data_IF_105473060339
#
_entry.id   IF_105473060339
#
_cell.length_a   1.000
_cell.length_b   1.000
_cell.length_c   1.000
_cell.angle_alpha   90.00
_cell.angle_beta   90.00
_cell.angle_gamma   90.00
#
_symmetry.space_group_name_H-M   'P 1'
#
loop_
_entity.id
_entity.type
_entity.pdbx_description
1 polymer ?
#
# COMPACT_ATOMS: atom_id res chain seq x y z
N UNK A 1 -19.04 -3.74 -10.48
CA UNK A 1 -18.67 -2.58 -9.93
C UNK A 1 -17.48 -3.16 -9.50
N UNK A 2 -16.80 -1.88 -9.72
CA UNK A 2 -15.04 -1.80 -9.76
C UNK A 2 -14.94 -1.46 -8.52
N UNK A 3 -15.30 -1.30 -7.06
CA UNK A 3 -14.84 -1.22 -6.31
C UNK A 3 -14.50 -1.90 -5.58
N UNK A 4 -14.28 -3.45 -5.58
CA UNK A 4 -13.73 -4.50 -5.16
C UNK A 4 -12.13 -3.76 -5.63
N UNK A 5 -11.23 -4.37 -4.03
CA UNK A 5 -9.99 -3.77 -4.39
C UNK A 5 -10.04 -2.60 -3.91
N UNK A 6 -10.66 -1.73 -4.23
CA UNK A 6 -10.32 -0.09 -3.99
C UNK A 6 -10.21 -0.07 -2.74
N UNK A 7 -10.59 -0.27 -1.72
CA UNK A 7 -10.79 -0.70 -0.33
C UNK A 7 -9.70 0.17 0.17
N UNK A 8 -9.80 1.73 0.74
CA UNK A 8 -8.47 2.27 1.42
C UNK A 8 -7.49 1.53 2.72
N UNK A 9 -6.50 2.13 2.78
CA UNK A 9 -5.75 1.55 3.96
C UNK A 9 -5.66 2.57 4.48
N UNK A 10 -6.05 2.47 6.28
CA UNK A 10 -5.92 3.15 7.00
C UNK A 10 -4.74 3.68 7.59
N UNK A 11 -3.82 3.96 7.98
CA UNK A 11 -2.53 4.75 8.66
C UNK A 11 -2.37 4.38 10.05
N UNK A 12 -2.30 3.91 11.01
CA UNK A 12 -2.13 4.72 12.63
C UNK A 12 -1.36 5.84 12.94
N UNK A 13 -1.99 6.23 14.08
CA UNK A 13 -1.35 7.05 14.40
C UNK A 13 0.30 6.45 14.88
N UNK A 14 1.16 7.06 14.34
CA UNK A 14 2.81 6.77 14.89
C UNK A 14 3.20 6.26 13.99
N UNK A 15 2.67 5.62 12.56
CA UNK A 15 3.21 5.09 11.35
C UNK A 15 3.05 6.13 10.21
N UNK A 16 4.50 6.05 9.68
CA UNK A 16 4.54 6.99 7.97
C UNK A 16 4.84 6.46 6.91
N UNK A 17 3.76 7.22 5.99
CA UNK A 17 4.17 6.09 4.72
C UNK A 17 4.74 7.11 3.99
N UNK A 18 5.60 6.38 3.06
CA UNK A 18 6.44 7.62 2.02
C UNK A 18 5.86 6.84 1.02
N UNK A 19 6.04 7.22 -0.45
CA UNK A 19 5.76 6.75 -1.60
C UNK A 19 6.78 7.58 -2.81
N UNK A 20 7.65 6.92 -3.16
CA UNK A 20 8.80 7.42 -4.22
C UNK A 20 8.41 6.69 -5.79
N UNK A 21 8.75 7.65 -6.08
CA UNK A 21 8.51 7.30 -7.54
C UNK A 21 8.97 5.32 -8.44
N UNK A 22 8.22 4.99 -9.19
CA UNK A 22 8.21 3.57 -8.88
C UNK A 22 7.51 2.96 -8.11
N UNK A 23 6.25 3.49 -7.80
CA UNK A 23 5.87 2.82 -6.49
C UNK A 23 7.02 2.00 -5.50
N UNK A 24 7.63 2.67 -5.03
CA UNK A 24 8.18 2.36 -3.91
C UNK A 24 7.71 3.05 -2.32
N UNK A 25 7.10 2.01 -2.15
CA UNK A 25 6.69 2.18 -0.31
C UNK A 25 7.53 2.02 0.54
N UNK A 26 7.52 3.20 1.59
CA UNK A 26 8.97 3.11 2.95
C UNK A 26 7.52 3.39 4.47
N UNK A 27 7.25 2.14 4.93
CA UNK A 27 6.33 2.18 6.18
C UNK A 27 7.44 2.63 7.49
N UNK A 28 7.49 3.36 8.12
CA UNK A 28 8.12 3.47 9.55
C UNK A 28 7.22 3.38 10.17
N UNK A 29 7.55 3.24 11.57
CA UNK A 29 6.79 2.89 12.75
C UNK A 29 7.94 3.37 13.92
N UNK A 30 7.06 3.03 14.90
CA UNK A 30 7.78 2.70 16.24
C UNK A 30 8.18 1.43 16.79
N UNK A 31 8.26 0.09 15.93
CA UNK A 31 9.03 -0.47 15.87
C UNK A 31 9.78 -0.72 14.16
N UNK A 32 10.17 -0.31 13.68
CA UNK A 32 11.08 -0.41 12.57
C UNK A 32 10.56 0.38 11.45
N UNK A 33 10.94 0.10 10.61
CA UNK A 33 11.17 0.42 9.15
C UNK A 33 10.75 -0.09 8.14
N UNK A 34 9.93 -0.47 7.01
CA UNK A 34 10.23 -1.28 6.25
C UNK A 34 10.04 -0.74 4.52
N UNK A 35 10.47 -1.46 3.62
CA UNK A 35 10.08 -0.92 2.32
C UNK A 35 10.41 -1.73 1.50
N UNK A 36 9.40 -1.36 0.18
CA UNK A 36 9.41 -2.44 -0.65
C UNK A 36 8.82 -1.89 -2.15
N UNK A 37 9.68 -2.01 -3.38
CA UNK A 37 9.33 -1.91 -4.13
C UNK A 37 8.13 -2.30 -4.74
N UNK A 38 7.20 -1.82 -5.47
CA UNK A 38 5.86 -2.65 -6.16
C UNK A 38 5.79 -2.52 -7.19
N UNK A 39 4.58 -2.87 -7.89
CA UNK A 39 5.16 -2.79 -9.62
C UNK A 39 4.54 -1.30 -9.83
N UNK A 40 5.36 -1.34 -10.97
CA UNK A 40 4.68 0.23 -11.27
C UNK A 40 3.88 0.61 -12.44
N UNK A 41 2.85 -0.75 -12.15
CA UNK A 41 1.56 -0.51 -13.27
C UNK A 41 0.54 -0.27 -11.96
N UNK A 42 0.25 -0.24 -11.13
CA UNK A 42 -0.14 0.54 -9.67
C UNK A 42 -0.22 1.40 -9.94
N UNK A 43 -1.24 1.88 -9.39
CA UNK A 43 -1.15 3.61 -8.62
C UNK A 43 -1.52 3.70 -6.88
N UNK A 44 -0.27 3.70 -6.22
CA UNK A 44 -0.34 3.84 -4.98
C UNK A 44 -0.28 5.71 -4.65
N UNK A 45 -1.68 6.10 -3.81
CA UNK A 45 -1.48 7.11 -3.44
C UNK A 45 -2.01 7.07 -2.08
N UNK A 46 -1.46 8.12 -1.44
CA UNK A 46 -1.36 8.52 0.26
C UNK A 46 -2.08 10.17 0.36
N UNK A 47 -2.93 10.01 0.76
CA UNK A 47 -4.08 11.15 1.13
C UNK A 47 -4.30 11.43 2.78
N UNK A 48 -3.47 12.25 3.64
CA UNK A 48 -3.70 12.13 5.13
C UNK A 48 -3.03 10.75 5.73
N UNK A 49 -4.23 10.04 6.47
CA UNK A 49 -3.76 8.86 7.05
C UNK A 49 -3.95 7.83 6.10
N UNK A 50 -4.77 7.90 4.65
CA UNK A 50 -4.99 6.72 3.67
C UNK A 50 -4.55 6.73 2.52
N UNK A 51 -4.24 5.17 2.63
CA UNK A 51 -3.53 5.02 1.13
C UNK A 51 -4.58 4.04 0.16
N UNK A 52 -4.52 4.65 -1.20
CA UNK A 52 -5.26 3.84 -2.28
C UNK A 52 -4.35 3.05 -2.75
N UNK A 53 -4.46 1.47 -3.57
CA UNK A 53 -3.87 1.21 -4.37
C UNK A 53 -4.81 1.14 -5.56
N UNK A 54 -4.35 1.36 -6.81
CA UNK A 54 -5.59 1.72 -7.85
C UNK A 54 -5.16 0.94 -8.74
N UNK A 55 -5.55 0.04 -9.81
CA UNK A 55 -4.69 -0.67 -11.03
C UNK A 55 -5.29 0.01 -12.25
N UNK A 56 -4.89 0.12 -13.63
CA UNK A 56 -5.06 0.07 -14.24
C UNK A 56 -6.14 -0.31 -15.31
N UNK A 57 -6.35 -1.93 -15.17
CA UNK A 57 -7.22 -2.49 -15.76
C UNK A 57 -7.71 -3.40 -14.87
N UNK A 58 -8.86 -3.76 -15.30
CA UNK A 58 -9.68 -5.25 -14.52
C UNK A 58 -8.95 -6.92 -14.85
N UNK A 59 -7.74 -6.80 -15.73
CA UNK A 59 -7.34 -7.59 -15.98
C UNK A 59 -7.88 -8.56 -15.10
N UNK A 60 -6.99 -9.82 -15.27
CA UNK A 60 -6.88 -11.22 -13.95
C UNK A 60 -5.30 -10.71 -13.07
N UNK A 61 -4.46 -10.58 -14.07
CA UNK A 61 -3.18 -10.14 -13.52
C UNK A 61 -3.01 -9.15 -12.42
N UNK A 62 -3.69 -8.13 -13.01
CA UNK A 62 -3.54 -6.21 -12.49
C UNK A 62 -4.20 -6.73 -10.97
N UNK A 63 -5.59 -7.38 -11.23
CA UNK A 63 -6.80 -7.80 -9.77
C UNK A 63 -5.74 -8.80 -8.75
N UNK A 64 -4.96 -9.87 -9.19
CA UNK A 64 -4.16 -10.37 -8.12
C UNK A 64 -2.90 -9.68 -7.92
N UNK A 65 -1.58 -8.45 -8.92
CA UNK A 65 -1.63 -7.46 -8.16
C UNK A 65 -1.77 -6.33 -7.05
N UNK A 66 -2.86 -6.42 -7.52
CA UNK A 66 -3.43 -4.79 -6.67
C UNK A 66 -3.86 -5.65 -5.39
N UNK A 67 -4.63 -7.28 -5.36
CA UNK A 67 -4.83 -7.83 -4.08
C UNK A 67 -3.52 -7.53 -3.24
N UNK A 68 -2.40 -8.20 -3.77
CA UNK A 68 -1.27 -8.72 -3.01
C UNK A 68 -0.87 -7.54 -2.78
N UNK A 69 -0.21 -6.60 -2.94
CA UNK A 69 -0.32 -4.89 -2.89
C UNK A 69 -0.53 -4.74 -2.06
N UNK A 70 -1.65 -4.37 -1.44
CA UNK A 70 -2.74 -4.25 -0.78
C UNK A 70 -2.69 -4.77 0.65
N UNK A 71 -2.29 -6.05 0.24
CA UNK A 71 -1.72 -7.02 1.43
C UNK A 71 -0.26 -6.93 2.05
N UNK A 72 0.05 -6.52 1.32
CA UNK A 72 1.73 -6.22 1.93
C UNK A 72 2.07 -5.20 2.38
N UNK A 73 1.38 -4.11 1.61
CA UNK A 73 1.44 -2.91 2.20
C UNK A 73 0.81 -2.93 3.78
N UNK A 74 -0.39 -3.58 4.05
CA UNK A 74 -0.98 -3.92 5.13
C UNK A 74 -0.12 -4.55 6.53
N UNK A 75 0.94 -5.21 6.14
CA UNK A 75 1.23 -6.13 6.68
C UNK A 75 2.83 -5.27 6.94
N UNK A 76 3.20 -4.71 5.99
CA UNK A 76 4.33 -3.86 6.71
C UNK A 76 4.00 -2.42 7.75
N UNK A 77 2.48 -2.14 7.62
CA UNK A 77 2.03 -1.41 8.75
C UNK A 77 1.77 -1.81 10.22
N UNK A 78 1.41 -2.98 9.90
CA UNK A 78 1.37 -3.73 11.07
C UNK A 78 2.53 -4.15 11.61
N UNK A 79 3.51 -4.80 11.16
CA UNK A 79 4.77 -4.84 11.27
C UNK A 79 6.14 -3.88 11.92
N UNK A 80 5.62 -2.33 11.16
CA UNK A 80 6.33 -1.45 12.44
C UNK A 80 5.77 -1.07 13.61
N UNK A 81 4.45 -1.18 13.63
CA UNK A 81 3.25 -0.31 14.32
C UNK A 81 3.48 -1.51 16.09
N UNK A 82 3.25 -3.15 15.30
CA UNK A 82 3.03 -3.70 16.44
C UNK A 82 3.70 -4.56 16.69
N UNK A 83 4.70 -4.65 16.08
CA UNK A 83 5.68 -6.17 15.69
C UNK A 83 5.65 -7.07 15.83
#
# INVERSE_FOLDING_TARGET
MSRIGLKPITVPAGVEVTIAEGNHVTVKGPKGTLEKQFDAALTITKEGDVITVARPTNNKQHRSLHGLTRTLINNMITGVNAG
#
